data_IF_170505088387
#
_entry.id   IF_170505088387
#
_cell.length_a   1.000
_cell.length_b   1.000
_cell.length_c   1.000
_cell.angle_alpha   90.00
_cell.angle_beta   90.00
_cell.angle_gamma   90.00
#
_symmetry.space_group_name_H-M   'P 1'
#
loop_
_entity.id
_entity.type
_entity.pdbx_description
1 polymer ?
#
# COMPACT_ATOMS: atom_id res chain seq x y z
N UNK A 1 -11.55 10.24 -12.69
CA UNK A 1 -13.37 9.64 -12.67
C UNK A 1 -12.84 9.13 -11.47
N UNK A 2 -11.49 8.27 -11.50
CA UNK A 2 -11.56 7.81 -9.86
C UNK A 2 -11.67 8.36 -8.40
N UNK A 3 -11.30 9.40 -8.63
CA UNK A 3 -10.97 10.48 -6.90
C UNK A 3 -12.14 11.22 -7.13
N UNK A 4 -13.35 10.92 -7.48
CA UNK A 4 -14.82 11.68 -7.10
C UNK A 4 -15.31 10.33 -6.46
N UNK A 5 -15.19 8.97 -6.02
CA UNK A 5 -15.37 7.79 -5.93
C UNK A 5 -15.71 8.01 -4.33
N UNK A 6 -16.64 7.05 -3.52
CA UNK A 6 -16.15 7.21 -2.48
C UNK A 6 -14.71 6.37 -1.97
N UNK A 7 -13.94 6.86 -0.37
CA UNK A 7 -12.60 6.34 -0.34
C UNK A 7 -12.58 4.79 -0.10
N UNK A 8 -14.08 3.79 -0.04
CA UNK A 8 -13.54 2.56 0.39
C UNK A 8 -13.73 1.92 -1.57
N UNK A 9 -14.10 2.72 -2.10
CA UNK A 9 -13.96 2.24 -3.50
C UNK A 9 -12.76 2.72 -3.80
N UNK A 10 -11.98 3.26 -3.58
CA UNK A 10 -11.05 3.74 -4.12
C UNK A 10 -9.96 3.00 -3.51
N UNK A 11 -9.97 2.61 -2.19
CA UNK A 11 -9.04 1.75 -1.56
C UNK A 11 -9.18 0.08 -2.00
N UNK A 12 -10.39 0.11 -2.43
CA UNK A 12 -10.70 -1.67 -2.97
C UNK A 12 -10.08 -1.17 -4.20
N UNK A 13 -9.67 -0.77 -4.96
CA UNK A 13 -9.60 -1.17 -6.30
C UNK A 13 -7.93 -1.02 -6.35
N UNK A 14 -7.19 0.09 -5.20
CA UNK A 14 -5.92 0.21 -5.10
C UNK A 14 -5.39 -1.13 -4.26
N UNK A 15 -6.35 -1.76 -3.73
CA UNK A 15 -5.90 -2.99 -3.10
C UNK A 15 -5.21 -4.59 -3.97
N UNK A 16 -6.25 -4.41 -5.25
CA UNK A 16 -5.79 -5.22 -6.80
C UNK A 16 -4.79 -4.62 -7.69
N UNK A 17 -3.81 -3.41 -7.42
CA UNK A 17 -2.75 -2.85 -7.93
C UNK A 17 -1.64 -3.69 -7.39
N UNK A 18 -0.67 -5.16 -7.68
CA UNK A 18 0.13 -5.70 -7.24
C UNK A 18 1.43 -5.06 -7.44
N UNK A 19 1.72 -4.49 -8.66
CA UNK A 19 2.82 -4.25 -9.12
C UNK A 19 3.40 -2.78 -8.64
N UNK A 20 4.58 -2.63 -8.17
CA UNK A 20 5.05 -1.16 -7.18
C UNK A 20 4.84 -0.14 -8.38
N UNK A 21 5.29 -0.48 -9.43
CA UNK A 21 5.46 0.53 -10.75
C UNK A 21 4.16 1.20 -10.98
N UNK A 22 3.02 0.25 -11.16
CA UNK A 22 1.83 0.49 -11.66
C UNK A 22 1.23 1.58 -10.06
N UNK A 23 1.09 1.09 -8.82
CA UNK A 23 0.96 1.81 -7.98
C UNK A 23 1.71 2.93 -7.70
N UNK A 24 3.05 3.33 -8.12
CA UNK A 24 3.70 4.51 -7.99
C UNK A 24 3.08 5.38 -9.22
N UNK A 25 3.15 4.67 -10.37
CA UNK A 25 2.09 5.47 -11.32
C UNK A 25 0.87 6.45 -10.99
N UNK A 26 0.23 5.30 -9.98
CA UNK A 26 -1.28 6.21 -9.79
C UNK A 26 -1.21 7.15 -8.65
N UNK A 27 -0.26 6.76 -8.09
CA UNK A 27 0.23 8.00 -6.71
C UNK A 27 0.96 8.95 -7.37
N UNK A 28 1.18 8.95 -8.55
CA UNK A 28 1.95 10.36 -8.73
C UNK A 28 0.66 11.22 -9.73
N UNK A 29 0.14 10.55 -10.21
CA UNK A 29 -1.39 11.35 -10.71
C UNK A 29 -2.37 12.35 -10.69
N UNK A 30 -2.47 12.34 -9.23
CA UNK A 30 -3.29 13.31 -8.21
C UNK A 30 -2.59 13.02 -6.65
N UNK A 31 -2.53 14.35 -6.06
CA UNK A 31 -2.73 14.65 -4.51
C UNK A 31 -3.36 13.73 -3.94
N UNK A 32 -4.64 13.30 -3.89
CA UNK A 32 -5.36 12.30 -3.25
C UNK A 32 -4.58 10.42 -2.95
N UNK A 33 -4.40 10.31 -4.49
CA UNK A 33 -3.46 9.01 -4.34
C UNK A 33 -2.09 8.85 -3.96
N UNK A 34 -1.25 10.32 -4.35
CA UNK A 34 -0.05 10.41 -3.38
C UNK A 34 -0.22 9.95 -1.81
N UNK A 35 -1.31 10.97 -1.47
CA UNK A 35 -1.16 10.62 0.10
C UNK A 35 -2.38 9.32 0.91
N UNK A 36 -2.88 8.67 -0.52
CA UNK A 36 -3.08 7.45 0.09
C UNK A 36 -2.22 6.17 -0.28
N UNK A 37 -1.60 6.12 -0.66
CA UNK A 37 -0.45 5.14 -1.83
C UNK A 37 0.90 5.42 -0.71
N UNK A 38 1.47 6.57 -0.80
CA UNK A 38 2.70 6.83 -0.46
C UNK A 38 2.73 7.25 1.34
N UNK A 39 3.21 6.61 2.37
CA UNK A 39 4.09 6.00 2.06
C UNK A 39 3.77 4.50 2.47
N UNK A 40 2.47 4.46 2.72
CA UNK A 40 1.48 2.99 3.81
C UNK A 40 1.54 1.86 3.03
N UNK A 41 1.21 2.04 1.54
CA UNK A 41 0.56 1.30 0.97
C UNK A 41 1.97 0.55 -0.58
N UNK A 42 2.42 1.93 -0.40
CA UNK A 42 3.54 1.74 -1.74
C UNK A 42 4.92 0.70 -0.60
N UNK A 43 4.79 1.10 0.42
CA UNK A 43 6.87 0.36 1.03
C UNK A 43 5.86 -0.94 1.58
N UNK A 44 4.81 -1.03 1.90
CA UNK A 44 4.47 -2.59 2.58
C UNK A 44 4.32 -3.43 1.48
N UNK A 45 3.88 -3.12 0.30
CA UNK A 45 3.68 -4.34 -1.06
C UNK A 45 4.55 -5.28 -1.42
N UNK A 46 5.71 -5.16 -1.23
CA UNK A 46 6.98 -5.63 -1.16
C UNK A 46 8.12 -5.86 0.21
N UNK A 47 7.57 -6.75 1.01
CA UNK A 47 8.85 -7.17 1.81
C UNK A 47 10.04 -7.83 1.62
N UNK A 48 11.27 -7.09 1.24
CA UNK A 48 12.69 -7.73 0.69
C UNK A 48 13.64 -8.14 1.95
N UNK A 49 13.35 -8.44 2.64
CA UNK A 49 14.02 -8.93 3.67
C UNK A 49 14.19 -10.82 4.00
N UNK A 50 15.56 -10.99 4.97
CA UNK A 50 15.79 -12.35 5.53
C UNK A 50 14.66 -12.93 5.97
N UNK A 51 13.90 -14.30 6.08
CA UNK A 51 12.44 -14.60 6.78
C UNK A 51 13.04 -14.85 8.19
N UNK A 52 14.08 -14.87 8.67
CA UNK A 52 14.59 -14.88 9.88
C UNK A 52 14.76 -13.46 10.69
N UNK A 53 14.44 -12.74 9.99
CA UNK A 53 14.19 -11.01 10.66
C UNK A 53 12.67 -11.31 11.56
N UNK A 54 13.31 -11.78 12.85
CA UNK A 54 11.75 -12.10 13.60
C UNK A 54 11.10 -10.99 14.14
N UNK A 55 12.02 -9.45 13.90
CA UNK A 55 11.40 -8.28 14.67
C UNK A 55 10.54 -7.90 13.45
N UNK A 56 10.96 -8.28 12.06
CA UNK A 56 10.14 -7.28 11.15
C UNK A 56 8.97 -8.16 11.43
N UNK A 57 8.80 -9.40 11.50
CA UNK A 57 7.56 -10.13 11.33
C UNK A 57 6.66 -9.41 12.78
N UNK A 58 7.25 -9.64 13.65
CA UNK A 58 6.96 -8.61 15.24
C UNK A 58 6.17 -7.10 15.07
N UNK A 59 6.96 -6.21 14.08
CA UNK A 59 6.24 -4.93 13.61
C UNK A 59 5.15 -5.09 12.65
N UNK A 60 5.08 -6.41 11.67
CA UNK A 60 3.82 -6.19 11.44
C UNK A 60 2.54 -6.58 11.99
N UNK A 61 3.14 -7.46 12.83
CA UNK A 61 1.92 -7.96 13.87
C UNK A 61 1.06 -6.81 14.93
N UNK A 62 2.28 -6.05 15.09
CA UNK A 62 1.68 -4.88 15.69
C UNK A 62 0.95 -3.81 14.56
N UNK A 63 1.49 -4.03 13.86
CA UNK A 63 0.46 -3.40 12.44
C UNK A 63 -0.32 -3.41 11.67
N UNK A 64 -1.20 -3.95 11.95
CA UNK A 64 -2.23 -5.29 11.26
C UNK A 64 -2.80 -4.18 9.79
N UNK A 65 -3.02 -3.06 9.78
CA UNK A 65 -3.62 -1.90 8.82
C UNK A 65 -2.48 -2.42 7.37
N UNK A 66 -1.09 -2.10 7.95
CA UNK A 66 -0.19 -1.88 6.96
C UNK A 66 0.49 -3.86 6.73
N UNK A 67 0.47 -4.13 7.58
CA UNK A 67 0.25 -6.07 7.25
C UNK A 67 -0.61 -6.02 6.10
N UNK A 68 -1.79 -5.90 6.33
CA UNK A 68 -2.68 -6.40 4.83
C UNK A 68 -2.71 -5.86 3.40
N UNK A 69 -1.49 -4.81 3.87
CA UNK A 69 -1.21 -4.02 2.05
C UNK A 69 0.01 -5.30 1.59
N UNK A 70 0.63 -6.33 1.89
CA UNK A 70 1.21 -7.43 1.84
C UNK A 70 1.16 -8.14 0.80
#
# INVERSE_FOLDING_TARGET
MLAILPLEIITSVISHIFEPGDLLSLALTCKLFCELIIPDILEYRIIRCDPRRIELWQELQRRPIQAANI
#
